data_IF_426208555885
#
_entry.id   IF_426208555885
#
_cell.length_a   1.000
_cell.length_b   1.000
_cell.length_c   1.000
_cell.angle_alpha   90.00
_cell.angle_beta   90.00
_cell.angle_gamma   90.00
#
_symmetry.space_group_name_H-M   'P 1'
#
loop_
_entity.id
_entity.type
_entity.pdbx_description
1 polymer ?
#
# COMPACT_ATOMS: atom_id res chain seq x y z
N UNK A 1 20.22 1.29 -11.13
CA UNK A 1 21.23 1.56 -11.35
C UNK A 1 21.07 2.73 -12.59
N UNK A 2 21.25 3.81 -12.66
CA UNK A 2 21.35 4.74 -13.42
C UNK A 2 22.78 5.23 -13.53
N UNK A 3 23.03 5.19 -15.33
CA UNK A 3 24.09 5.52 -15.36
C UNK A 3 24.78 7.02 -15.83
N UNK A 4 25.30 7.76 -15.39
CA UNK A 4 25.27 9.38 -15.79
C UNK A 4 26.73 9.29 -16.22
N UNK A 5 26.56 9.68 -17.76
CA UNK A 5 27.43 10.32 -18.59
C UNK A 5 28.11 11.57 -18.37
N UNK A 6 28.60 12.19 -17.79
CA UNK A 6 29.51 13.14 -17.76
C UNK A 6 30.61 13.40 -19.04
N UNK A 7 29.50 14.68 -19.95
CA UNK A 7 30.46 15.23 -21.05
C UNK A 7 30.82 16.34 -20.08
N UNK A 8 32.32 16.78 -20.32
CA UNK A 8 33.23 17.52 -20.31
C UNK A 8 32.45 18.69 -21.38
N UNK A 9 32.20 19.87 -21.09
CA UNK A 9 32.11 21.38 -21.35
C UNK A 9 31.20 22.19 -20.82
N UNK A 10 31.59 23.24 -20.01
CA UNK A 10 30.90 24.27 -19.38
C UNK A 10 29.84 24.93 -20.13
N UNK A 11 28.71 24.73 -20.29
CA UNK A 11 27.74 25.40 -20.53
C UNK A 11 26.45 24.87 -19.80
N UNK A 12 26.16 24.90 -18.40
CA UNK A 12 25.32 24.09 -18.08
C UNK A 12 23.93 25.07 -18.41
N UNK A 13 23.35 24.12 -19.65
CA UNK A 13 22.24 24.40 -20.51
C UNK A 13 20.93 23.75 -19.14
N UNK A 14 20.43 24.99 -18.67
CA UNK A 14 19.12 25.13 -17.70
C UNK A 14 18.18 24.06 -18.85
N UNK A 15 17.86 22.60 -18.75
CA UNK A 15 16.80 22.21 -19.72
C UNK A 15 15.25 22.64 -18.48
N UNK A 16 14.70 23.15 -19.68
CA UNK A 16 13.12 23.36 -19.15
C UNK A 16 12.45 22.42 -18.31
N UNK A 17 12.30 22.40 -17.16
CA UNK A 17 11.55 21.25 -16.65
C UNK A 17 10.33 20.40 -17.32
N UNK A 18 9.68 21.00 -18.19
CA UNK A 18 8.80 20.38 -19.02
C UNK A 18 9.22 19.42 -20.26
N UNK A 19 10.54 19.58 -20.40
CA UNK A 19 11.31 18.94 -21.77
C UNK A 19 11.90 17.63 -21.18
N UNK A 20 12.31 17.72 -20.00
CA UNK A 20 12.87 15.96 -19.10
C UNK A 20 11.50 15.46 -18.75
N UNK A 21 10.17 15.63 -18.95
CA UNK A 21 9.02 14.92 -18.38
C UNK A 21 8.38 14.65 -19.33
N UNK A 22 8.38 15.22 -20.43
CA UNK A 22 8.18 14.99 -21.85
C UNK A 22 9.03 13.32 -22.24
N UNK A 23 10.25 13.63 -22.22
CA UNK A 23 11.31 12.33 -22.44
C UNK A 23 10.87 11.02 -21.83
N UNK A 24 10.31 10.95 -20.63
CA UNK A 24 9.44 10.27 -19.69
C UNK A 24 8.31 9.78 -19.75
N UNK A 25 7.59 10.07 -20.78
CA UNK A 25 6.32 9.95 -21.26
C UNK A 25 5.22 9.82 -20.16
N UNK A 26 5.74 10.96 -19.30
CA UNK A 26 4.50 11.33 -18.51
C UNK A 26 3.50 12.64 -18.79
N UNK A 27 2.31 12.08 -19.07
CA UNK A 27 1.44 12.83 -19.55
C UNK A 27 1.13 14.10 -18.30
N UNK A 28 1.72 15.44 -18.01
CA UNK A 28 1.70 16.44 -17.16
C UNK A 28 0.06 16.44 -17.13
N UNK A 29 -0.40 16.86 -18.23
CA UNK A 29 -2.15 16.99 -18.25
C UNK A 29 -2.94 15.80 -17.05
N UNK A 30 -2.36 14.95 -16.86
CA UNK A 30 -3.40 13.98 -15.99
C UNK A 30 -2.56 14.14 -14.54
N UNK A 31 -1.59 14.80 -14.12
CA UNK A 31 -1.34 15.23 -12.91
C UNK A 31 -2.06 16.92 -12.76
N UNK A 32 -2.14 17.33 -12.99
CA UNK A 32 -2.81 19.06 -13.21
C UNK A 32 -4.44 18.89 -12.41
N UNK A 33 -5.03 17.71 -13.51
CA UNK A 33 -6.31 17.16 -12.68
C UNK A 33 -6.57 17.03 -11.42
N UNK A 34 -5.85 16.35 -10.84
CA UNK A 34 -5.44 15.32 -9.80
C UNK A 34 -5.27 16.16 -8.57
N UNK A 35 -4.71 17.50 -8.68
CA UNK A 35 -4.32 18.26 -7.48
C UNK A 35 -4.76 19.62 -7.72
N UNK A 36 -5.57 19.72 -8.82
CA UNK A 36 -6.04 21.24 -9.26
C UNK A 36 -6.76 21.91 -8.15
N UNK A 37 -7.32 21.58 -7.06
CA UNK A 37 -8.01 22.01 -5.79
C UNK A 37 -7.16 22.56 -4.91
N UNK A 38 -5.44 22.25 -4.96
CA UNK A 38 -4.78 22.91 -4.23
C UNK A 38 -3.60 23.54 -4.54
N UNK A 39 -3.84 25.10 -4.91
CA UNK A 39 -3.41 26.12 -5.40
C UNK A 39 -2.28 26.27 -4.17
N UNK A 40 -1.49 27.19 -4.63
CA UNK A 40 0.01 27.33 -3.55
C UNK A 40 1.33 26.01 -3.54
N UNK A 41 0.91 25.27 -3.98
CA UNK A 41 2.25 24.37 -4.03
C UNK A 41 2.58 24.59 -5.20
N UNK A 42 4.13 24.10 -4.99
CA UNK A 42 5.35 24.26 -6.36
C UNK A 42 5.26 23.15 -7.19
N UNK A 43 4.98 23.22 -8.63
CA UNK A 43 5.14 21.77 -9.23
C UNK A 43 5.26 20.14 -8.84
N UNK A 44 6.98 20.75 -8.60
CA UNK A 44 7.63 19.72 -8.21
C UNK A 44 7.26 18.87 -6.60
N UNK A 45 6.63 19.55 -5.77
CA UNK A 45 6.11 18.80 -4.79
C UNK A 45 4.55 18.67 -4.90
N UNK A 46 4.31 18.78 -6.11
CA UNK A 46 2.85 17.97 -6.51
C UNK A 46 3.31 17.01 -7.51
N UNK A 47 3.98 17.02 -7.92
CA UNK A 47 4.76 15.76 -8.88
C UNK A 47 5.10 14.70 -7.83
N UNK A 48 5.74 15.02 -6.82
CA UNK A 48 6.11 14.37 -5.62
C UNK A 48 5.41 13.75 -4.59
N UNK A 49 4.01 14.72 -4.76
CA UNK A 49 3.48 13.56 -4.11
C UNK A 49 2.07 12.85 -4.46
N UNK A 50 1.87 13.06 -5.88
CA UNK A 50 1.11 12.04 -6.74
C UNK A 50 1.95 11.22 -7.37
N UNK A 51 3.54 11.11 -7.00
CA UNK A 51 4.18 9.97 -7.73
C UNK A 51 4.40 9.07 -6.48
N UNK A 52 4.22 9.52 -4.92
CA UNK A 52 3.98 8.92 -4.24
C UNK A 52 2.76 7.92 -4.10
N UNK A 53 3.27 6.69 -3.42
CA UNK A 53 1.68 5.49 -2.72
C UNK A 53 0.57 6.45 -2.14
N UNK A 54 -0.78 6.08 -2.54
CA UNK A 54 -1.89 6.81 -1.50
C UNK A 54 -1.87 6.77 -0.23
N UNK A 55 -1.16 6.04 0.40
CA UNK A 55 -1.30 5.89 1.82
C UNK A 55 -0.53 6.97 2.59
N UNK A 56 0.41 7.91 1.70
CA UNK A 56 1.86 8.57 1.94
C UNK A 56 1.39 9.86 1.47
N UNK A 57 0.70 10.06 0.52
CA UNK A 57 0.16 11.00 -0.08
C UNK A 57 0.02 12.60 0.82
N UNK A 58 -0.93 12.35 2.25
CA UNK A 58 -1.32 12.91 2.83
C UNK A 58 -0.49 13.37 4.00
N UNK A 59 0.42 12.45 4.25
CA UNK A 59 1.69 12.79 5.25
C UNK A 59 2.44 13.43 4.21
N UNK A 60 2.92 13.62 3.51
CA UNK A 60 3.42 14.43 2.58
C UNK A 60 3.62 15.86 2.86
N UNK A 61 2.02 15.76 2.23
CA UNK A 61 1.41 17.16 2.13
C UNK A 61 1.64 17.80 3.38
N UNK A 62 1.18 17.15 4.17
CA UNK A 62 0.98 17.64 5.60
C UNK A 62 2.67 18.35 6.38
N UNK A 63 3.46 17.25 6.07
CA UNK A 63 5.08 17.86 6.39
C UNK A 63 5.07 18.88 5.62
N UNK A 64 4.80 19.28 3.99
CA UNK A 64 5.24 20.74 3.67
C UNK A 64 4.00 21.98 4.24
N UNK A 65 3.11 21.17 4.52
CA UNK A 65 2.30 22.26 5.01
C UNK A 65 2.43 22.83 6.82
N UNK A 66 3.52 22.00 7.30
CA UNK A 66 4.02 22.23 8.54
C UNK A 66 2.40 21.85 9.51
N UNK A 67 1.85 21.20 8.78
CA UNK A 67 0.00 20.89 9.61
C UNK A 67 0.41 19.00 10.31
N UNK A 68 -0.86 18.88 11.03
CA UNK A 68 -0.86 17.69 11.52
C UNK A 68 -1.78 17.05 10.06
N UNK A 69 -1.66 15.92 10.32
CA UNK A 69 -2.34 15.06 9.33
C UNK A 69 -3.77 14.95 9.56
N UNK A 70 -4.53 15.33 10.22
CA UNK A 70 -5.97 15.26 10.54
C UNK A 70 -6.64 16.61 10.34
N UNK A 71 -5.70 17.66 10.63
CA UNK A 71 -5.95 19.20 10.25
C UNK A 71 -5.70 19.14 8.45
N UNK A 72 -4.85 18.66 7.88
CA UNK A 72 -4.29 18.44 6.37
C UNK A 72 -5.38 17.39 5.40
N UNK A 73 -5.97 16.24 6.15
CA UNK A 73 -7.06 15.45 5.96
C UNK A 73 -8.70 16.42 5.65
N UNK A 74 -8.39 16.99 6.67
CA UNK A 74 -10.20 18.28 7.02
C UNK A 74 -10.10 19.01 6.11
N UNK A 75 -8.77 19.96 5.59
CA UNK A 75 -8.71 20.58 4.70
C UNK A 75 -8.45 20.21 2.91
N UNK A 76 -8.21 19.15 2.66
CA UNK A 76 -8.43 18.31 1.64
C UNK A 76 -10.01 18.11 1.32
N UNK A 77 -10.78 17.61 2.64
CA UNK A 77 -12.16 17.05 2.52
C UNK A 77 -12.72 18.59 1.59
N UNK A 78 -12.90 19.65 2.36
CA UNK A 78 -13.42 21.35 2.11
C UNK A 78 -12.64 21.88 0.86
N UNK A 79 -11.37 21.39 0.21
CA UNK A 79 -11.22 21.64 -0.64
C UNK A 79 -11.95 21.22 -2.23
N UNK A 80 -11.83 19.36 -1.69
CA UNK A 80 -12.62 18.67 -3.01
C UNK A 80 -14.21 18.24 -2.42
N UNK A 81 -14.99 18.96 -1.66
CA UNK A 81 -15.95 18.68 -1.72
C UNK A 81 -15.95 17.55 -0.88
N UNK A 82 -15.31 16.78 -0.21
CA UNK A 82 -15.58 15.30 -0.14
C UNK A 82 -15.93 15.32 1.68
N UNK A 83 -16.50 14.44 2.25
CA UNK A 83 -16.55 14.17 3.47
C UNK A 83 -15.61 13.87 4.40
N UNK A 84 -15.72 14.40 5.64
CA UNK A 84 -14.16 13.53 6.12
C UNK A 84 -14.92 12.94 7.45
N UNK A 85 -14.31 11.47 7.71
CA UNK A 85 -15.20 10.70 8.47
C UNK A 85 -14.27 10.47 9.24
N UNK A 86 -14.61 10.65 11.03
CA UNK A 86 -13.62 11.04 12.16
C UNK A 86 -13.73 9.37 12.47
N UNK A 87 -14.59 8.22 11.94
CA UNK A 87 -14.73 6.97 12.40
C UNK A 87 -15.16 6.33 11.56
N UNK A 88 -14.98 5.14 11.69
CA UNK A 88 -16.14 4.17 10.28
C UNK A 88 -16.40 2.97 10.66
N UNK A 89 -17.18 2.25 10.66
CA UNK A 89 -17.35 0.75 10.89
C UNK A 89 -17.25 -0.34 9.48
N UNK A 90 -16.86 -1.29 9.55
CA UNK A 90 -16.96 -2.39 8.21
C UNK A 90 -17.88 -3.10 8.34
N UNK A 91 -19.29 -3.11 7.16
CA UNK A 91 -19.85 -4.23 7.06
C UNK A 91 -19.61 -5.25 7.22
N UNK A 92 -20.17 -6.48 7.48
CA UNK A 92 -20.25 -7.65 8.41
C UNK A 92 -19.18 -8.45 6.99
N UNK A 93 -19.49 -8.10 5.73
CA UNK A 93 -18.97 -9.02 4.92
C UNK A 93 -18.52 -8.04 3.63
N UNK A 94 -17.07 -7.31 3.66
CA UNK A 94 -16.85 -5.99 3.36
C UNK A 94 -16.73 -6.73 2.27
N UNK A 95 -15.67 -7.52 1.72
CA UNK A 95 -15.24 -8.21 0.73
C UNK A 95 -16.37 -8.98 -0.50
N UNK A 96 -17.49 -8.79 0.21
CA UNK A 96 -18.92 -8.71 -1.01
C UNK A 96 -19.42 -7.35 -1.88
N UNK A 97 -18.95 -6.81 -1.26
CA UNK A 97 -18.84 -5.19 -1.64
C UNK A 97 -17.97 -4.70 -2.75
N UNK A 98 -17.08 -4.70 -2.17
CA UNK A 98 -15.89 -4.49 -2.81
C UNK A 98 -14.37 -5.48 -2.75
N UNK A 99 -14.29 -5.75 -3.95
CA UNK A 99 -13.13 -7.07 -4.13
C UNK A 99 -11.68 -6.30 -3.68
N UNK A 100 -11.41 -7.27 -2.71
CA UNK A 100 -10.02 -7.13 -1.74
C UNK A 100 -9.13 -6.75 -2.90
N UNK A 101 -8.77 -6.54 -4.03
CA UNK A 101 -7.84 -5.80 -4.82
C UNK A 101 -7.94 -4.63 -5.08
N UNK A 102 -9.41 -4.23 -4.99
CA UNK A 102 -9.99 -2.60 -5.06
C UNK A 102 -9.26 -1.83 -3.30
N UNK A 103 -9.51 -2.84 -2.89
CA UNK A 103 -9.50 -2.54 -0.96
C UNK A 103 -8.08 -1.66 -0.80
N UNK A 104 -6.56 -3.05 -1.61
CA UNK A 104 -5.56 -2.41 -1.51
C UNK A 104 -5.02 -1.33 -2.60
N UNK A 105 -5.60 -1.64 -3.47
CA UNK A 105 -5.25 -0.87 -4.62
C UNK A 105 -5.35 0.54 -4.38
N UNK A 106 -6.73 1.17 -4.13
CA UNK A 106 -7.14 2.62 -3.80
C UNK A 106 -6.97 2.61 -2.77
N UNK A 107 -6.63 2.17 -1.42
CA UNK A 107 -6.35 2.29 -0.28
C UNK A 107 -8.18 2.78 0.44
N UNK A 108 -8.97 1.60 0.24
CA UNK A 108 -10.27 2.27 0.44
C UNK A 108 -11.12 1.52 0.59
N UNK A 109 -12.17 1.26 2.08
CA UNK A 109 -12.88 0.14 2.69
C UNK A 109 -14.61 0.76 2.19
N UNK A 110 -15.26 -0.64 2.27
CA UNK A 110 -16.87 -0.49 1.77
C UNK A 110 -17.10 0.74 3.56
N UNK A 111 -17.87 1.40 3.25
CA UNK A 111 -18.50 1.55 4.73
C UNK A 111 -19.86 1.08 5.19
N UNK A 112 -21.07 0.96 3.96
CA UNK A 112 -22.27 0.80 3.78
C UNK A 112 -22.83 0.83 2.84
N UNK A 113 -23.96 -0.19 2.23
CA UNK A 113 -24.74 -0.42 0.87
C UNK A 113 -25.91 0.46 1.55
N UNK A 114 -26.31 1.35 0.64
CA UNK A 114 -27.66 2.15 0.70
C UNK A 114 -28.87 1.81 -0.33
N UNK A 115 -29.96 1.74 0.63
CA UNK A 115 -31.22 1.50 0.00
C UNK A 115 -31.30 2.16 -1.60
N UNK A 116 -30.92 3.01 -2.13
CA UNK A 116 -31.17 3.32 -3.31
C UNK A 116 -29.71 3.60 -4.01
N UNK A 117 -29.10 1.70 -3.74
CA UNK A 117 -28.04 1.14 -5.25
C UNK A 117 -26.95 1.93 -4.88
N UNK A 118 -26.53 2.68 -3.92
CA UNK A 118 -25.27 3.17 -3.76
C UNK A 118 -24.45 2.96 -2.69
N UNK A 119 -22.71 2.82 -3.25
CA UNK A 119 -21.72 2.58 -2.03
C UNK A 119 -21.69 3.15 -1.24
N UNK A 120 -21.48 3.40 -0.30
CA UNK A 120 -20.35 4.55 0.62
C UNK A 120 -18.75 3.73 0.82
N UNK A 121 -18.22 4.45 0.71
CA UNK A 121 -16.58 4.18 0.42
C UNK A 121 -15.30 5.20 1.06
N UNK A 122 -14.80 4.92 2.32
CA UNK A 122 -13.37 5.63 2.98
C UNK A 122 -12.40 5.71 2.00
N UNK A 123 -11.59 6.49 1.60
CA UNK A 123 -10.50 6.55 1.13
C UNK A 123 -9.23 7.29 1.69
N UNK A 124 -8.29 7.29 1.68
CA UNK A 124 -7.19 8.36 2.21
C UNK A 124 -6.57 8.76 1.27
N UNK A 125 -6.84 9.45 0.24
CA UNK A 125 -6.92 10.20 -0.82
C UNK A 125 -8.29 10.98 -1.86
N UNK A 126 -8.27 12.11 -2.27
CA UNK A 126 -9.22 12.21 -3.00
C UNK A 126 -9.31 11.19 -4.35
N UNK A 127 -10.35 10.82 -4.41
CA UNK A 127 -10.71 9.34 -5.67
C UNK A 127 -10.61 10.09 -6.87
N UNK A 128 -10.01 9.49 -7.70
CA UNK A 128 -10.05 9.43 -9.26
C UNK A 128 -11.38 9.16 -9.84
N UNK A 129 -11.43 9.75 -11.08
CA UNK A 129 -12.67 8.84 -11.82
C UNK A 129 -12.72 8.09 -12.31
N UNK A 130 -11.18 7.35 -12.41
CA UNK A 130 -10.46 5.87 -12.48
C UNK A 130 -11.23 5.12 -11.52
N UNK A 131 -11.02 5.72 -10.04
CA UNK A 131 -11.18 4.84 -9.04
C UNK A 131 -13.31 4.42 -8.96
N UNK A 132 -13.83 5.87 -9.27
CA UNK A 132 -15.31 5.33 -9.23
C UNK A 132 -15.71 4.32 -10.21
N UNK A 133 -15.08 4.29 -11.54
CA UNK A 133 -15.75 3.77 -12.79
C UNK A 133 -15.21 2.27 -12.71
N UNK A 134 -13.85 2.02 -11.90
CA UNK A 134 -13.54 0.63 -11.52
C UNK A 134 -14.48 0.08 -10.58
N UNK A 135 -14.97 0.77 -9.50
CA UNK A 135 -15.69 0.10 -8.24
C UNK A 135 -16.84 -0.05 -8.91
N UNK A 136 -17.53 1.00 -9.60
CA UNK A 136 -18.89 0.74 -10.16
C UNK A 136 -18.80 -0.30 -11.30
N UNK A 137 -17.81 -0.77 -12.29
CA UNK A 137 -17.30 -1.94 -12.91
C UNK A 137 -17.96 -3.41 -12.37
N UNK A 138 -17.45 -3.10 -10.83
CA UNK A 138 -17.04 -4.27 -10.63
C UNK A 138 -18.09 -5.00 -9.61
N UNK A 139 -18.62 -3.76 -8.68
CA UNK A 139 -19.78 -3.53 -7.92
C UNK A 139 -21.57 -3.61 -8.32
N UNK A 140 -21.32 -3.32 -9.72
CA UNK A 140 -22.36 -2.78 -10.33
C UNK A 140 -23.18 -1.70 -9.14
N UNK A 141 -22.47 -0.98 -8.53
CA UNK A 141 -23.18 0.15 -7.55
C UNK A 141 -22.09 1.22 -7.30
N UNK A 142 -22.91 2.82 -7.41
CA UNK A 142 -22.54 3.87 -7.37
C UNK A 142 -21.91 4.32 -6.45
N UNK A 143 -20.43 4.29 -6.28
CA UNK A 143 -19.37 4.84 -5.50
C UNK A 143 -20.28 6.57 -4.61
N UNK A 144 -19.96 6.29 -3.50
CA UNK A 144 -20.34 7.87 -2.79
C UNK A 144 -19.06 7.55 -2.03
N UNK A 145 -17.87 8.56 -2.12
CA UNK A 145 -16.46 8.34 -1.31
C UNK A 145 -16.58 9.62 -0.33
N UNK A 146 -15.98 9.02 1.20
CA UNK A 146 -15.74 9.78 1.57
C UNK A 146 -14.20 9.79 2.35
N UNK A 147 -13.16 10.60 3.05
CA UNK A 147 -12.04 10.79 3.12
C UNK A 147 -12.34 10.42 4.74
N UNK A 148 -11.03 9.78 5.26
CA UNK A 148 -10.93 9.19 6.88
C UNK A 148 -9.28 9.30 6.76
N UNK A 149 -8.91 8.94 7.70
CA UNK A 149 -7.52 8.94 8.78
C UNK A 149 -6.77 7.53 8.04
N UNK A 150 -5.75 8.18 7.30
CA UNK A 150 -4.81 6.96 6.84
C UNK A 150 -4.14 5.77 7.42
N UNK A 151 -3.84 6.57 8.81
CA UNK A 151 -3.56 5.47 9.87
C UNK A 151 -4.70 4.54 10.26
N UNK A 152 -5.71 4.84 9.89
CA UNK A 152 -7.43 4.36 11.12
C UNK A 152 -7.68 3.28 9.55
N UNK A 153 -7.66 3.79 8.61
CA UNK A 153 -7.88 3.05 7.11
C UNK A 153 -6.76 1.79 7.00
N UNK A 154 -5.50 2.15 6.70
CA UNK A 154 -4.25 1.59 6.73
C UNK A 154 -4.67 -0.01 8.00
N UNK A 155 -4.78 0.80 8.91
CA UNK A 155 -4.83 -0.40 10.16
C UNK A 155 -6.02 -1.27 9.97
N UNK A 156 -7.01 -0.77 9.45
CA UNK A 156 -8.25 -1.76 9.27
C UNK A 156 -8.24 -2.15 8.00
N UNK A 157 -7.61 -1.96 6.98
CA UNK A 157 -7.09 -3.06 5.95
C UNK A 157 -6.36 -4.39 6.21
N UNK A 158 -5.15 -3.62 7.63
CA UNK A 158 -4.21 -4.71 7.79
C UNK A 158 -4.83 -5.89 9.55
N UNK A 159 -5.73 -5.27 9.40
CA UNK A 159 -6.16 -6.07 10.65
C UNK A 159 -7.08 -7.52 10.43
N UNK A 160 -8.11 -6.78 8.87
CA UNK A 160 -9.18 -7.34 8.52
C UNK A 160 -9.13 -8.16 7.23
N UNK A 161 -7.66 -7.61 6.12
CA UNK A 161 -7.45 -8.02 5.30
C UNK A 161 -6.10 -8.18 4.89
N UNK A 162 -5.25 -7.98 6.00
CA UNK A 162 -3.93 -8.06 6.21
C UNK A 162 -3.54 -9.46 6.26
N UNK A 163 -2.47 -10.23 5.68
CA UNK A 163 -2.06 -11.47 5.88
C UNK A 163 -1.05 -11.49 7.31
N UNK A 164 -1.25 -12.74 8.11
CA UNK A 164 -0.83 -12.52 9.11
C UNK A 164 -1.07 -11.90 10.48
N UNK A 165 -1.62 -11.35 10.33
CA UNK A 165 -2.35 -10.60 11.70
C UNK A 165 -2.30 -11.18 12.74
N UNK A 166 -3.59 -12.64 12.96
CA UNK A 166 -3.42 -13.05 13.47
C UNK A 166 -1.87 -14.19 13.96
N UNK A 167 -1.13 -14.35 13.33
CA UNK A 167 0.10 -15.21 12.94
C UNK A 167 1.13 -14.79 13.51
N UNK A 168 1.24 -13.36 13.27
CA UNK A 168 2.51 -12.49 14.15
C UNK A 168 2.42 -11.53 15.00
N UNK A 169 1.45 -11.46 15.75
CA UNK A 169 0.80 -10.61 16.89
C UNK A 169 2.29 -10.77 17.68
N UNK A 170 2.43 -9.10 18.34
CA UNK A 170 3.53 -8.59 18.92
C UNK A 170 3.48 -9.11 19.73
N UNK A 171 2.65 -9.53 21.01
CA UNK A 171 2.46 -10.37 21.80
C UNK A 171 3.47 -11.31 22.82
N UNK A 172 4.06 -11.91 20.99
CA UNK A 172 4.94 -13.06 21.49
C UNK A 172 6.46 -12.67 21.85
N UNK A 173 6.74 -11.09 21.16
CA UNK A 173 8.07 -10.32 21.44
C UNK A 173 8.45 -9.66 22.05
N UNK A 174 7.72 -9.93 23.86
CA UNK A 174 7.59 -8.79 25.07
C UNK A 174 7.74 -9.95 26.17
N UNK A 175 8.33 -11.31 25.89
CA UNK A 175 8.48 -11.76 26.92
C UNK A 175 9.83 -11.69 27.48
N UNK A 176 10.10 -11.33 28.27
CA UNK A 176 11.57 -11.47 29.39
C UNK A 176 12.23 -12.45 29.61
N UNK A 177 13.10 -12.41 29.57
CA UNK A 177 14.53 -13.75 29.61
C UNK A 177 13.57 -14.57 30.67
N UNK A 178 12.96 -15.73 30.05
CA UNK A 178 12.79 -16.66 31.79
C UNK A 178 13.25 -17.99 30.52
N UNK A 179 13.47 -19.14 31.14
CA UNK A 179 14.46 -19.97 30.99
C UNK A 179 13.21 -21.40 30.06
N UNK A 180 12.81 -20.90 29.10
CA UNK A 180 12.01 -21.61 28.34
C UNK A 180 12.09 -21.46 26.88
N UNK A 181 13.63 -21.37 26.11
CA UNK A 181 13.48 -20.40 24.76
C UNK A 181 14.00 -21.56 23.82
N UNK A 182 13.33 -23.23 24.45
CA UNK A 182 13.09 -24.00 23.21
C UNK A 182 11.44 -23.40 23.18
N UNK A 183 10.52 -23.72 23.96
CA UNK A 183 9.31 -23.75 23.41
C UNK A 183 8.95 -21.87 22.44
N UNK A 184 9.58 -21.39 22.62
CA UNK A 184 9.14 -19.46 22.22
C UNK A 184 10.15 -19.57 20.56
N UNK A 185 11.28 -20.70 20.68
CA UNK A 185 11.71 -21.03 18.86
C UNK A 185 10.38 -21.86 18.12
N UNK A 186 9.92 -23.42 18.72
CA UNK A 186 9.03 -23.90 17.65
C UNK A 186 7.76 -22.57 17.94
N UNK A 187 7.10 -21.92 18.27
CA UNK A 187 5.99 -21.36 18.21
C UNK A 187 6.24 -20.22 17.54
N UNK A 188 7.11 -19.77 17.03
CA UNK A 188 8.13 -18.46 16.42
C UNK A 188 7.59 -19.35 14.66
N UNK A 189 8.52 -20.37 14.64
CA UNK A 189 8.60 -21.42 13.67
C UNK A 189 7.44 -21.98 13.55
N UNK A 190 6.47 -21.64 13.94
CA UNK A 190 4.95 -22.32 13.24
C UNK A 190 4.58 -21.35 13.21
N UNK A 191 4.56 -19.89 13.29
CA UNK A 191 3.70 -18.64 13.73
C UNK A 191 4.39 -18.47 11.77
N UNK A 192 5.41 -18.44 11.42
CA UNK A 192 6.29 -18.33 9.95
C UNK A 192 5.92 -19.60 8.92
N UNK A 193 5.51 -20.36 9.48
CA UNK A 193 4.97 -21.36 8.79
C UNK A 193 3.35 -21.10 8.24
N UNK A 194 2.57 -20.70 9.48
CA UNK A 194 1.32 -20.04 9.00
C UNK A 194 1.51 -19.09 8.44
N UNK A 195 2.20 -18.14 8.17
CA UNK A 195 1.89 -16.92 7.28
C UNK A 195 2.68 -17.30 5.97
N UNK A 196 3.80 -17.85 5.58
CA UNK A 196 3.76 -18.26 4.81
C UNK A 196 3.35 -18.74 3.66
N UNK A 197 2.42 -19.97 4.53
CA UNK A 197 1.60 -20.91 3.61
C UNK A 197 -0.51 -19.46 3.15
N UNK A 198 -0.28 -19.02 4.31
CA UNK A 198 -1.71 -17.98 4.18
C UNK A 198 -1.41 -16.84 3.04
N UNK A 199 0.28 -16.27 2.54
CA UNK A 199 0.27 -15.70 1.84
C UNK A 199 0.11 -16.54 0.25
N UNK A 200 0.65 -17.72 0.61
CA UNK A 200 0.39 -18.64 -1.20
C UNK A 200 -0.86 -18.99 -0.92
N UNK A 201 -1.64 -19.04 -0.37
CA UNK A 201 -3.11 -19.51 -0.17
C UNK A 201 -4.14 -18.20 -0.45
N UNK A 202 -3.94 -17.48 -0.33
CA UNK A 202 -4.34 -15.45 -0.67
C UNK A 202 -4.16 -15.34 -2.06
N UNK A 203 -2.91 -15.69 -2.32
CA UNK A 203 -2.47 -15.15 -3.70
C UNK A 203 -3.16 -16.14 -4.70
N UNK A 204 -3.63 -17.35 -4.25
CA UNK A 204 -4.24 -18.20 -5.03
C UNK A 204 -5.47 -17.88 -5.42
N UNK A 205 -6.25 -17.62 -4.34
CA UNK A 205 -7.62 -16.94 -4.25
C UNK A 205 -7.50 -15.34 -4.62
N UNK A 206 -6.50 -15.12 -4.87
CA UNK A 206 -6.65 -13.66 -5.68
C UNK A 206 -6.37 -13.88 -7.29
N UNK A 207 -6.33 -15.43 -7.60
CA UNK A 207 -5.81 -15.76 -9.12
C UNK A 207 -3.91 -14.41 -9.64
N UNK A 208 -3.54 -14.62 -8.24
CA UNK A 208 -2.33 -14.09 -8.27
C UNK A 208 -1.13 -15.18 -9.38
N UNK A 209 -0.54 -14.81 -10.45
CA UNK A 209 0.78 -15.52 -11.09
C UNK A 209 1.71 -15.42 -10.80
N UNK A 210 2.36 -14.49 -9.70
CA UNK A 210 3.69 -14.57 -8.95
C UNK A 210 3.22 -13.78 -7.51
N UNK A 211 4.17 -14.24 -6.46
CA UNK A 211 4.41 -13.57 -5.39
C UNK A 211 5.59 -12.89 -5.28
N UNK A 212 5.72 -11.49 -5.10
CA UNK A 212 7.39 -11.43 -4.83
C UNK A 212 7.18 -10.77 -3.48
N UNK A 213 8.34 -11.39 -2.36
CA UNK A 213 8.58 -11.22 -1.52
C UNK A 213 10.51 -10.21 -1.81
N UNK A 214 9.88 -9.15 -1.32
CA UNK A 214 11.26 -7.68 -1.90
C UNK A 214 11.66 -7.04 -0.37
N UNK A 215 12.89 -7.98 -0.40
CA UNK A 215 13.79 -7.44 1.33
C UNK A 215 14.21 -5.68 0.77
N UNK A 216 13.96 -4.95 1.92
CA UNK A 216 14.36 -3.91 1.84
C UNK A 216 14.69 -3.50 2.80
N UNK A 217 15.35 -2.53 2.51
CA UNK A 217 16.21 -2.15 3.88
C UNK A 217 15.65 -1.94 5.55
N UNK A 218 14.48 -1.11 5.21
CA UNK A 218 13.49 -1.14 6.83
C UNK A 218 12.62 -1.97 6.81
N UNK A 219 12.49 -2.83 5.77
CA UNK A 219 10.86 -3.76 5.31
C UNK A 219 10.84 -4.78 4.56
N UNK A 220 10.18 -5.43 4.29
CA UNK A 220 9.99 -6.58 3.57
C UNK A 220 8.46 -6.48 3.03
N UNK A 221 8.64 -6.00 1.98
CA UNK A 221 7.48 -6.31 0.63
C UNK A 221 6.98 -6.82 0.12
N UNK A 222 5.47 -7.31 0.41
CA UNK A 222 5.21 -8.94 -0.39
C UNK A 222 3.84 -8.22 -1.52
N UNK A 223 4.33 -8.39 -2.80
CA UNK A 223 3.34 -8.23 -3.68
C UNK A 223 2.96 -9.52 -5.07
N UNK A 224 1.82 -9.19 -5.28
CA UNK A 224 1.08 -9.85 -6.15
C UNK A 224 0.78 -9.69 -7.06
N UNK A 225 1.65 -10.33 -8.33
CA UNK A 225 0.79 -10.26 -9.84
C UNK A 225 -0.45 -10.69 -10.06
N UNK A 226 -1.62 -9.81 -10.22
CA UNK A 226 -2.79 -10.30 -10.46
C UNK A 226 -3.32 -9.28 -11.93
N UNK A 227 -3.85 -9.72 -12.92
CA UNK A 227 -3.80 -9.22 -14.21
C UNK A 227 -2.45 -8.45 -14.50
N UNK A 228 -1.69 -9.08 -14.75
CA UNK A 228 -0.23 -8.34 -15.13
C UNK A 228 0.17 -7.44 -14.34
N UNK A 229 -0.59 -7.01 -13.19
CA UNK A 229 -0.36 -5.54 -12.13
C UNK A 229 0.43 -5.83 -11.18
N UNK A 230 1.18 -5.85 -10.46
CA UNK A 230 1.80 -5.82 -9.26
C UNK A 230 1.11 -5.21 -8.09
N UNK A 231 0.42 -5.76 -7.13
CA UNK A 231 -0.48 -5.50 -6.08
C UNK A 231 0.43 -5.54 -4.91
N UNK A 232 0.51 -4.32 -4.07
CA UNK A 232 1.09 -4.78 -2.74
C UNK A 232 -0.25 -5.45 -1.60
N UNK A 233 0.75 -6.05 -0.86
CA UNK A 233 0.23 -7.30 -0.12
C UNK A 233 0.07 -6.33 1.43
N UNK A 234 -0.50 -5.96 2.31
CA UNK A 234 -0.79 -5.48 3.77
C UNK A 234 -0.22 -6.21 5.09
N UNK A 235 0.87 -6.57 4.94
CA UNK A 235 1.09 -7.32 6.08
C UNK A 235 1.35 -6.59 7.47
N UNK A 236 1.79 -7.24 8.64
CA UNK A 236 2.34 -6.60 10.24
C UNK A 236 3.48 -5.64 9.63
N UNK A 237 3.47 -5.21 10.16
CA UNK A 237 4.81 -3.65 10.41
C UNK A 237 6.06 -4.61 10.75
N UNK A 238 5.99 -5.62 11.69
CA UNK A 238 7.00 -6.02 12.36
C UNK A 238 7.60 -6.94 11.30
N UNK A 239 7.52 -7.40 10.46
CA UNK A 239 7.49 -8.62 9.11
C UNK A 239 8.91 -8.42 8.95
N UNK A 240 9.43 -7.26 9.23
CA UNK A 240 11.09 -7.38 8.67
C UNK A 240 11.69 -8.13 9.65
N UNK A 241 11.49 -7.95 11.06
CA UNK A 241 11.86 -8.96 12.11
C UNK A 241 12.11 -9.93 11.51
N UNK A 242 11.14 -10.73 10.64
CA UNK A 242 11.28 -12.04 10.64
C UNK A 242 11.82 -12.54 9.38
N UNK A 243 12.13 -11.44 8.56
CA UNK A 243 12.69 -11.58 7.11
C UNK A 243 13.35 -12.75 6.44
N UNK A 244 14.70 -12.98 7.65
CA UNK A 244 15.56 -14.29 6.89
C UNK A 244 14.60 -15.48 7.23
N UNK A 245 14.04 -15.70 8.43
CA UNK A 245 13.00 -17.13 8.72
C UNK A 245 11.60 -16.96 7.61
N UNK A 246 11.26 -16.33 7.11
CA UNK A 246 10.44 -16.54 6.15
C UNK A 246 11.01 -16.74 4.26
N UNK A 247 12.21 -16.27 4.22
CA UNK A 247 12.93 -16.50 2.64
C UNK A 247 13.38 -18.13 3.26
N UNK A 248 13.58 -18.25 4.45
CA UNK A 248 14.46 -19.74 4.70
C UNK A 248 13.52 -20.91 4.64
N UNK A 249 11.87 -20.33 4.76
CA UNK A 249 11.28 -21.34 5.36
C UNK A 249 10.41 -21.26 3.53
N UNK A 250 10.59 -20.24 2.55
CA UNK A 250 10.19 -20.58 1.13
C UNK A 250 11.13 -21.28 0.43
N UNK A 251 12.54 -21.12 0.91
CA UNK A 251 13.59 -21.75 0.13
C UNK A 251 13.46 -23.74 1.06
N UNK A 252 13.29 -23.82 1.91
CA UNK A 252 13.21 -25.04 2.22
C UNK A 252 11.70 -25.61 1.51
N UNK A 253 10.93 -24.82 1.13
CA UNK A 253 9.61 -25.47 0.50
C UNK A 253 9.96 -25.64 -1.08
N UNK A 254 11.24 -24.71 -1.50
CA UNK A 254 11.25 -24.92 -2.97
C UNK A 254 12.35 -25.65 -2.88
N UNK A 255 12.80 -26.16 -1.96
CA UNK A 255 14.08 -27.45 -2.14
C UNK A 255 15.59 -27.09 -2.91
N UNK A 256 15.42 -25.03 -2.65
CA UNK A 256 16.88 -24.93 -2.31
C UNK A 256 17.84 -24.79 -1.21
N UNK A 257 19.40 -24.36 -1.67
CA UNK A 257 19.83 -24.21 -1.12
C UNK A 257 19.64 -23.05 0.22
N UNK A 258 19.67 -23.15 1.40
CA UNK A 258 19.29 -22.52 2.64
C UNK A 258 20.97 -21.03 2.55
N UNK A 259 21.82 -22.03 2.77
CA UNK A 259 22.96 -21.52 3.25
C UNK A 259 23.40 -20.56 1.91
N UNK A 260 23.00 -20.21 0.87
CA UNK A 260 23.42 -19.54 -0.23
C UNK A 260 22.36 -18.21 -0.39
N UNK A 261 23.01 -17.33 -0.10
CA UNK A 261 22.74 -15.47 -0.24
C UNK A 261 22.77 -14.69 -1.12
N UNK A 262 24.26 -15.10 -2.18
CA UNK A 262 24.70 -14.44 -2.87
C UNK A 262 24.39 -14.50 -4.32
N UNK A 263 23.86 -15.77 -4.80
CA UNK A 263 23.44 -16.31 -5.69
C UNK A 263 22.27 -16.49 -6.17
N UNK A 264 21.57 -16.07 -7.20
CA UNK A 264 20.19 -16.64 -7.81
C UNK A 264 19.91 -17.70 -7.34
N UNK A 265 18.77 -18.33 -7.33
CA UNK A 265 18.40 -19.81 -7.36
C UNK A 265 17.23 -19.83 -7.93
N UNK A 266 17.71 -21.21 -9.09
CA UNK A 266 15.97 -21.32 -9.24
C UNK A 266 15.92 -22.99 -9.77
#
# INVERSE_FOLDING_TARGET
MVTVHTRKNGDEEVLDPQEETSKLGFDLNLFDDEMSWWSGLADLDRLNILGSPLEDRARLLASKLSNSLDETMREIGQRTDFDYLDDFELPENPTKLLPLRLIHSFCCLPVEQKDDGKLELVTVWPPTQRMSRWVYAVSGQKPIWSLGSPEKISRAITENFGIGADSLDDSDLDSEEDEDAQDDLEDQNAAIIRFVNEVIQRAIVDRATDIHFEPHKDTLQIRYRIDGQLVPVRVPDNLRSFQDAIISRIKIMSGINISEKRRPQG
#
